data_IF_174226941969
#
_entry.id   IF_174226941969
#
_cell.length_a   1.000
_cell.length_b   1.000
_cell.length_c   1.000
_cell.angle_alpha   90.00
_cell.angle_beta   90.00
_cell.angle_gamma   90.00
#
_symmetry.space_group_name_H-M   'P 1'
#
loop_
_entity.id
_entity.type
_entity.pdbx_description
1 polymer ?
#
# COMPACT_ATOMS: atom_id res chain seq x y z
N UNK A 1 -4.17 -26.25 -4.20
CA UNK A 1 -4.12 -25.44 -4.95
C UNK A 1 -2.54 -24.79 -4.77
N UNK A 2 -1.33 -25.23 -5.35
CA UNK A 2 0.11 -24.42 -4.73
C UNK A 2 -0.07 -23.47 -5.70
N UNK A 3 0.45 -22.49 -4.73
CA UNK A 3 0.63 -20.86 -4.52
C UNK A 3 2.04 -20.57 -4.08
N UNK A 4 2.85 -20.44 -5.33
CA UNK A 4 4.59 -20.29 -4.95
C UNK A 4 4.72 -19.05 -3.77
N UNK A 5 3.75 -18.11 -3.95
CA UNK A 5 3.72 -16.92 -3.14
C UNK A 5 2.76 -16.89 -2.34
N UNK A 6 2.24 -16.38 -1.17
CA UNK A 6 1.39 -15.95 -0.77
C UNK A 6 0.54 -15.10 -1.05
N UNK A 7 -0.65 -15.02 -0.90
CA UNK A 7 -1.40 -13.86 -1.63
C UNK A 7 -2.11 -13.41 -0.14
N UNK A 8 -2.01 -12.47 0.11
CA UNK A 8 -2.55 -11.61 1.30
C UNK A 8 -4.09 -11.14 0.50
N UNK A 9 -5.22 -12.02 0.53
CA UNK A 9 -6.53 -11.57 0.27
C UNK A 9 -7.13 -10.39 1.58
N UNK A 10 -6.38 -10.80 2.46
CA UNK A 10 -6.74 -9.58 3.63
C UNK A 10 -6.71 -8.21 3.61
N UNK A 11 -7.81 -7.84 3.78
CA UNK A 11 -7.42 -5.86 3.19
C UNK A 11 -7.11 -5.45 4.56
N UNK A 12 -5.68 -4.79 4.28
CA UNK A 12 -4.46 -4.76 5.61
C UNK A 12 -4.92 -3.08 5.86
N UNK A 13 -5.32 -2.43 6.64
CA UNK A 13 -4.93 -1.07 7.31
C UNK A 13 -3.33 -0.27 6.77
N UNK A 14 -3.14 0.70 5.87
CA UNK A 14 -1.74 1.33 5.88
C UNK A 14 -1.94 2.78 5.93
N UNK A 15 -0.40 3.39 5.99
CA UNK A 15 -1.06 4.83 6.12
C UNK A 15 0.32 4.74 4.63
N UNK A 16 -0.41 5.23 3.59
CA UNK A 16 0.46 6.18 2.68
C UNK A 16 0.31 7.77 2.30
N UNK A 17 2.14 8.25 2.56
CA UNK A 17 2.80 8.90 2.12
C UNK A 17 2.81 9.47 0.75
N UNK A 18 2.56 10.65 0.07
CA UNK A 18 2.93 11.16 -1.10
C UNK A 18 3.64 11.91 -0.51
N UNK A 19 4.85 11.59 -1.55
CA UNK A 19 6.54 12.76 -0.78
C UNK A 19 6.08 13.93 -1.96
N UNK A 20 5.95 13.67 -3.16
CA UNK A 20 5.19 14.83 -4.06
C UNK A 20 4.30 15.97 -3.64
N UNK A 21 2.87 15.31 -3.31
CA UNK A 21 2.07 16.27 -3.36
C UNK A 21 2.14 16.23 -1.58
N UNK A 22 2.91 16.00 -0.58
CA UNK A 22 3.06 16.42 0.75
C UNK A 22 2.03 16.09 1.68
N UNK A 23 1.05 15.00 1.28
CA UNK A 23 0.57 14.50 2.03
C UNK A 23 0.33 12.92 2.58
N UNK A 24 -0.57 12.89 3.70
CA UNK A 24 -0.98 11.54 4.21
C UNK A 24 -1.54 11.44 4.62
N UNK A 25 -2.32 9.83 4.14
CA UNK A 25 -3.30 9.44 4.75
C UNK A 25 -3.30 8.20 5.02
N UNK A 26 -4.52 7.44 5.17
CA UNK A 26 -4.58 5.94 5.53
C UNK A 26 -5.48 5.59 4.21
N UNK A 27 -4.77 4.31 4.02
CA UNK A 27 -5.68 3.17 2.92
C UNK A 27 -5.45 2.13 3.51
N UNK A 28 -6.43 1.33 2.80
CA UNK A 28 -6.17 -0.46 2.78
C UNK A 28 -5.18 -0.79 1.62
N UNK A 29 -4.66 -1.62 1.78
CA UNK A 29 -3.70 -2.37 1.01
C UNK A 29 -4.76 -3.70 0.69
N UNK A 30 -5.19 -4.08 -0.55
CA UNK A 30 -5.61 -5.10 -0.93
C UNK A 30 -4.85 -6.41 -1.47
N UNK A 31 -3.93 -6.20 -2.11
CA UNK A 31 -3.48 -7.20 -2.68
C UNK A 31 -1.71 -6.96 -2.94
N UNK A 32 -0.90 -8.12 -2.88
CA UNK A 32 0.11 -7.65 -3.16
C UNK A 32 0.88 -8.69 -3.46
N UNK A 33 2.11 -8.67 -4.28
CA UNK A 33 2.01 -9.87 -5.27
C UNK A 33 3.66 -9.58 -5.84
N UNK A 34 5.31 -10.12 -5.69
CA UNK A 34 6.34 -9.47 -6.33
C UNK A 34 6.56 -8.49 -6.09
N UNK A 35 7.11 -7.55 -6.63
CA UNK A 35 7.53 -6.19 -6.37
C UNK A 35 6.49 -5.04 -6.58
N UNK A 36 5.05 -5.73 -6.29
CA UNK A 36 3.99 -4.58 -6.96
C UNK A 36 2.51 -5.23 -5.51
N UNK A 37 1.95 -3.86 -5.12
CA UNK A 37 1.15 -3.78 -4.44
C UNK A 37 -0.57 -3.35 -4.86
N UNK A 38 -1.39 -3.44 -4.30
CA UNK A 38 -2.32 -2.32 -5.02
C UNK A 38 -3.04 -1.82 -3.46
N UNK A 39 -3.62 -0.81 -3.53
CA UNK A 39 -3.99 0.01 -2.06
C UNK A 39 -5.38 0.57 -3.19
N UNK A 40 -6.36 0.69 -2.08
CA UNK A 40 -7.59 1.58 -2.01
C UNK A 40 -7.44 2.84 -1.21
N UNK A 41 -7.83 3.76 -1.92
CA UNK A 41 -7.74 5.37 -1.40
C UNK A 41 -8.82 5.77 -1.42
N UNK A 42 -8.76 7.16 -0.74
CA UNK A 42 -10.05 8.28 -0.89
C UNK A 42 -8.97 9.29 -1.73
N UNK A 43 -8.40 9.14 -1.61
CA UNK A 43 -7.57 10.52 -2.29
C UNK A 43 -6.66 9.85 -3.58
N UNK A 44 -6.54 10.76 -4.73
CA UNK A 44 -5.98 10.46 -5.71
C UNK A 44 -4.53 10.65 -5.81
N UNK A 45 -3.69 9.62 -6.56
CA UNK A 45 -2.22 10.31 -6.63
C UNK A 45 -2.06 9.89 -8.20
N UNK A 46 -0.80 10.75 -8.86
CA UNK A 46 -0.52 10.33 -9.73
C UNK A 46 0.58 9.48 -10.75
N UNK A 47 0.41 8.96 -11.47
CA UNK A 47 1.73 8.15 -11.84
C UNK A 47 3.09 8.49 -11.42
N UNK A 48 3.95 8.19 -11.47
CA UNK A 48 5.24 8.67 -11.00
C UNK A 48 5.45 9.26 -9.52
N UNK A 49 4.33 9.56 -8.80
CA UNK A 49 4.62 9.77 -7.50
C UNK A 49 5.79 8.56 -6.70
N UNK A 50 6.42 9.44 -5.87
CA UNK A 50 7.09 8.46 -4.93
C UNK A 50 5.95 8.47 -3.76
N UNK A 51 6.00 7.21 -3.28
CA UNK A 51 5.04 7.45 -1.89
C UNK A 51 5.83 6.15 -0.89
N UNK A 52 5.41 6.29 0.12
CA UNK A 52 5.86 5.54 1.27
C UNK A 52 4.89 4.90 1.84
N UNK A 53 4.80 3.10 1.70
CA UNK A 53 3.34 2.88 2.85
C UNK A 53 3.40 1.92 3.93
N UNK A 54 3.68 2.61 4.84
CA UNK A 54 3.70 2.02 6.11
C UNK A 54 3.11 1.29 6.63
N UNK A 55 3.35 -0.03 6.44
CA UNK A 55 2.32 -0.95 7.30
C UNK A 55 2.78 -1.06 8.78
N UNK A 56 1.15 -1.07 9.50
CA UNK A 56 1.30 -1.24 11.20
C UNK A 56 1.59 -2.73 11.17
N UNK A 57 2.01 -3.07 12.40
CA UNK A 57 2.37 -3.73 12.79
C UNK A 57 0.86 -4.82 13.60
N UNK A 58 1.19 -5.87 13.31
CA UNK A 58 -0.65 -6.95 13.42
C UNK A 58 0.17 -6.69 15.26
N UNK A 59 -1.03 -7.27 16.32
CA UNK A 59 -0.67 -7.38 17.62
C UNK A 59 -0.05 -8.72 18.19
N UNK A 60 0.64 -9.18 16.91
CA UNK A 60 1.46 -10.76 17.59
C UNK A 60 2.48 -10.29 16.89
N UNK A 61 2.63 -9.33 15.61
CA UNK A 61 3.95 -9.02 14.84
C UNK A 61 4.96 -8.02 15.71
N UNK A 62 6.49 -8.14 15.75
CA UNK A 62 7.28 -7.30 16.34
C UNK A 62 7.94 -6.13 15.23
N UNK A 63 7.84 -7.03 13.97
CA UNK A 63 7.95 -6.32 13.33
C UNK A 63 6.98 -4.79 12.23
N UNK A 64 7.42 -3.71 11.88
CA UNK A 64 6.55 -3.21 11.02
C UNK A 64 7.48 -2.98 9.77
N UNK A 65 7.12 -2.02 8.86
CA UNK A 65 7.50 -2.23 7.51
C UNK A 65 6.99 -0.73 6.89
N UNK A 66 7.63 -0.06 6.17
CA UNK A 66 7.74 0.43 5.56
C UNK A 66 8.28 0.01 3.71
N UNK A 67 6.96 0.46 2.86
CA UNK A 67 7.71 0.21 1.67
C UNK A 67 7.32 1.10 1.11
N UNK A 68 9.15 1.36 0.03
CA UNK A 68 9.13 2.71 -0.88
C UNK A 68 8.87 2.46 -2.07
N UNK A 69 7.88 2.89 -2.50
CA UNK A 69 7.55 2.83 -4.16
C UNK A 69 7.11 4.21 -4.97
N UNK A 70 6.95 3.66 -6.36
CA UNK A 70 6.03 4.80 -7.20
C UNK A 70 5.11 4.26 -7.40
N UNK A 71 3.80 4.97 -7.56
CA UNK A 71 2.78 5.11 -8.29
C UNK A 71 2.74 4.57 -9.81
N UNK A 72 2.26 3.64 -9.92
CA UNK A 72 2.38 3.33 -11.68
C UNK A 72 0.85 3.42 -12.65
N UNK A 73 -0.07 3.80 -11.58
CA UNK A 73 -1.32 4.18 -12.37
C UNK A 73 -2.49 4.20 -10.79
N UNK A 74 -3.47 5.05 -11.44
CA UNK A 74 -4.19 5.43 -10.83
C UNK A 74 -5.90 5.44 -11.14
N UNK A 75 -7.15 4.97 -10.71
CA UNK A 75 -8.10 4.88 -11.33
C UNK A 75 -9.18 4.95 -10.03
N UNK A 76 -10.19 5.66 -10.68
CA UNK A 76 -11.38 5.99 -9.55
C UNK A 76 -12.36 4.90 -10.05
N UNK A 77 -13.00 4.27 -8.61
CA UNK A 77 -13.43 3.15 -8.52
C UNK A 77 -14.85 3.46 -8.06
N UNK A 78 -15.79 3.21 -8.99
CA UNK A 78 -17.61 3.51 -8.59
C UNK A 78 -17.75 2.38 -7.64
N UNK A 79 -17.85 2.14 -6.06
CA UNK A 79 -17.97 1.65 -5.17
C UNK A 79 -19.08 2.59 -4.00
N UNK A 80 -19.71 1.70 -3.12
CA UNK A 80 -20.44 2.35 -2.48
C UNK A 80 -19.58 2.64 -0.96
N UNK A 81 -18.28 2.01 -0.97
CA UNK A 81 -16.76 2.16 -0.15
C UNK A 81 -16.92 3.72 -0.24
N UNK A 82 -16.31 4.08 1.12
CA UNK A 82 -15.60 5.85 1.09
C UNK A 82 -13.93 5.98 0.19
N UNK A 83 -13.75 4.82 -0.33
CA UNK A 83 -12.42 4.76 -0.55
C UNK A 83 -12.94 4.72 -2.08
N UNK A 84 -12.37 5.90 -3.10
CA UNK A 84 -12.59 6.27 -4.57
C UNK A 84 -11.45 6.08 -5.61
N UNK A 85 -10.66 5.35 -5.22
CA UNK A 85 -9.76 5.58 -5.92
C UNK A 85 -8.91 3.93 -5.97
N UNK A 86 -8.04 3.76 -6.64
CA UNK A 86 -7.22 2.50 -6.63
C UNK A 86 -5.98 2.62 -7.02
N UNK A 87 -4.97 2.50 -6.82
CA UNK A 87 -3.36 2.63 -7.19
C UNK A 87 -2.92 1.46 -7.24
N UNK A 88 -2.04 1.31 -8.25
CA UNK A 88 -1.15 -0.21 -8.52
C UNK A 88 0.57 0.82 -8.35
N UNK A 89 1.12 0.31 -7.22
CA UNK A 89 2.50 0.79 -7.10
C UNK A 89 3.34 -0.43 -7.05
N UNK A 90 4.52 0.16 -7.57
CA UNK A 90 6.08 -0.74 -7.98
C UNK A 90 6.76 -0.47 -6.89
N UNK A 91 7.24 -1.07 -6.05
CA UNK A 91 7.56 -1.27 -4.34
C UNK A 91 9.24 -1.56 -5.30
N UNK A 92 9.89 -0.27 -4.74
CA UNK A 92 11.42 -0.11 -5.19
C UNK A 92 12.50 -0.82 -4.09
N UNK A 93 11.70 -0.72 -2.20
CA UNK A 93 12.48 -1.46 -1.22
C UNK A 93 11.53 -1.52 -0.49
N UNK A 94 11.93 -2.17 0.65
CA UNK A 94 11.11 -2.72 2.03
C UNK A 94 12.19 -1.92 3.13
N UNK A 95 11.81 -1.37 4.24
CA UNK A 95 12.69 -1.10 5.06
C UNK A 95 11.45 -1.66 6.43
N UNK A 96 12.39 -2.47 7.31
CA UNK A 96 11.69 -3.17 8.38
C UNK A 96 12.19 -2.68 9.51
N UNK A 97 11.39 -2.56 10.71
CA UNK A 97 11.62 -2.00 11.92
C UNK A 97 11.56 -3.09 12.95
N UNK A 98 12.55 -3.70 13.86
CA UNK A 98 12.30 -4.43 14.40
C UNK A 98 12.11 -4.06 15.58
N UNK A 99 11.08 -3.99 16.52
CA UNK A 99 10.81 -4.14 17.89
C UNK A 99 11.89 -4.50 19.00
N UNK A 100 12.88 -4.38 19.35
CA UNK A 100 13.58 -5.02 20.31
C UNK A 100 12.89 -5.50 22.13
#
# INVERSE_FOLDING_TARGET
>A
MDRKFPRYNENRAVVVENVELGFCHHATMINFSGNGLCCNTDMPHNPGNKIFIKIEKWPNEKTSGIYIGEVRWCREIKTNQPMDYQIGVKVESLRLNHDS
#
